data_IF_335561915937
#
_entry.id   IF_335561915937
#
_cell.length_a   1.000
_cell.length_b   1.000
_cell.length_c   1.000
_cell.angle_alpha   90.00
_cell.angle_beta   90.00
_cell.angle_gamma   90.00
#
_symmetry.space_group_name_H-M   'P 1'
#
loop_
_entity.id
_entity.type
_entity.pdbx_description
1 polymer ?
#
# COMPACT_ATOMS: atom_id res chain seq x y z
N UNK A 1 29.60 -3.06 -36.18
CA UNK A 1 28.84 -4.00 -36.45
C UNK A 1 29.02 -4.86 -36.39
N UNK A 2 28.41 -5.74 -34.85
CA UNK A 2 27.93 -7.24 -34.08
C UNK A 2 26.99 -7.44 -34.20
N UNK A 3 25.62 -6.39 -34.02
CA UNK A 3 23.98 -6.96 -33.99
C UNK A 3 23.28 -7.25 -34.36
N UNK A 4 23.81 -7.88 -35.94
CA UNK A 4 22.82 -8.65 -36.53
C UNK A 4 22.53 -10.18 -36.65
N UNK A 5 23.63 -10.75 -35.84
CA UNK A 5 23.54 -12.06 -35.72
C UNK A 5 22.66 -12.78 -34.41
N UNK A 6 22.63 -11.62 -33.85
CA UNK A 6 22.00 -12.54 -32.82
C UNK A 6 20.02 -12.54 -32.37
N UNK A 7 19.78 -11.47 -33.86
CA UNK A 7 18.54 -11.72 -33.93
C UNK A 7 18.15 -13.51 -34.69
N UNK A 8 18.76 -13.89 -35.40
CA UNK A 8 18.60 -14.64 -36.17
C UNK A 8 18.07 -16.33 -35.64
N UNK A 9 19.34 -16.34 -34.44
CA UNK A 9 18.90 -17.53 -33.99
C UNK A 9 17.58 -17.38 -32.86
N UNK A 10 16.98 -16.03 -32.19
CA UNK A 10 15.47 -16.44 -32.08
C UNK A 10 14.05 -16.48 -32.56
N UNK A 11 14.60 -16.30 -33.75
CA UNK A 11 13.68 -16.42 -35.45
C UNK A 11 13.41 -17.67 -35.20
N UNK A 12 13.63 -18.95 -34.57
CA UNK A 12 12.99 -20.07 -34.37
C UNK A 12 11.88 -20.31 -33.67
N UNK A 13 11.40 -19.28 -32.96
CA UNK A 13 10.55 -19.38 -32.06
C UNK A 13 9.39 -18.34 -32.88
N UNK A 14 9.62 -17.58 -33.42
CA UNK A 14 9.03 -16.85 -34.36
C UNK A 14 8.26 -17.11 -35.95
N UNK A 15 8.87 -18.12 -36.13
CA UNK A 15 8.18 -19.02 -37.17
C UNK A 15 7.09 -19.33 -37.08
N UNK A 16 6.41 -19.52 -35.75
CA UNK A 16 4.49 -19.71 -35.69
C UNK A 16 4.08 -18.62 -35.20
N UNK A 17 4.44 -17.65 -35.65
CA UNK A 17 3.38 -16.46 -35.11
C UNK A 17 3.04 -15.77 -36.12
N UNK A 18 1.50 -15.68 -36.23
CA UNK A 18 0.82 -14.75 -37.16
C UNK A 18 1.19 -13.37 -37.64
N UNK A 19 1.98 -12.96 -36.81
CA UNK A 19 2.62 -11.68 -36.97
C UNK A 19 3.89 -12.07 -37.88
N UNK A 20 3.61 -11.15 -39.18
CA UNK A 20 4.88 -10.29 -40.20
C UNK A 20 4.82 -9.16 -39.80
N UNK A 21 6.71 -9.36 -39.36
CA UNK A 21 7.10 -8.67 -38.91
C UNK A 21 7.46 -7.75 -40.29
N UNK A 22 6.58 -6.80 -40.62
CA UNK A 22 7.18 -5.40 -41.74
C UNK A 22 7.96 -4.43 -40.63
N UNK A 23 9.25 -4.28 -40.79
CA UNK A 23 10.47 -3.98 -40.53
C UNK A 23 9.56 -2.44 -41.11
N UNK A 24 9.04 -1.48 -40.38
CA UNK A 24 8.85 -0.42 -40.67
C UNK A 24 10.20 0.55 -40.33
N UNK A 25 10.42 1.58 -41.00
CA UNK A 25 11.65 2.11 -40.98
C UNK A 25 11.65 3.17 -40.50
N UNK A 26 10.95 3.04 -38.83
CA UNK A 26 10.56 4.25 -38.18
C UNK A 26 11.78 4.99 -37.71
N UNK A 27 12.12 6.07 -37.58
CA UNK A 27 13.30 7.05 -36.86
C UNK A 27 12.95 7.05 -35.49
N UNK A 28 12.18 6.25 -34.82
CA UNK A 28 11.80 6.18 -33.51
C UNK A 28 11.91 4.38 -33.34
N UNK A 29 12.72 4.16 -32.30
CA UNK A 29 13.15 2.86 -32.34
C UNK A 29 12.64 2.18 -30.82
N UNK A 30 12.14 3.33 -30.15
CA UNK A 30 11.22 3.38 -28.69
C UNK A 30 10.13 3.82 -28.43
N UNK A 31 8.97 2.90 -28.09
CA UNK A 31 7.86 3.24 -28.04
C UNK A 31 7.25 3.04 -26.80
N UNK A 32 6.36 3.12 -26.06
CA UNK A 32 5.75 2.92 -24.66
C UNK A 32 4.44 2.09 -25.15
N UNK A 33 4.59 0.88 -25.01
CA UNK A 33 3.42 0.10 -25.22
C UNK A 33 2.06 0.16 -24.45
N UNK A 34 0.82 0.29 -25.13
CA UNK A 34 -0.42 0.69 -24.70
C UNK A 34 -0.48 -0.15 -23.51
N UNK A 35 -0.96 0.13 -22.00
CA UNK A 35 -0.92 -0.21 -20.60
C UNK A 35 0.10 -0.56 -20.16
N UNK A 36 1.67 -0.52 -21.07
CA UNK A 36 2.53 -1.00 -20.03
C UNK A 36 4.00 0.71 -19.47
N UNK A 37 2.73 1.43 -19.29
CA UNK A 37 3.39 2.59 -18.50
C UNK A 37 4.02 2.64 -17.27
N UNK A 38 5.56 2.32 -17.24
CA UNK A 38 5.57 1.65 -15.74
C UNK A 38 6.90 2.31 -15.18
N UNK A 39 7.38 3.31 -15.92
CA UNK A 39 8.46 4.16 -15.94
C UNK A 39 8.30 5.18 -15.08
N UNK A 40 8.92 4.79 -13.68
CA UNK A 40 8.54 6.17 -12.51
C UNK A 40 10.19 6.89 -12.45
N UNK A 41 10.27 8.02 -12.17
CA UNK A 41 11.25 8.63 -12.01
C UNK A 41 11.92 8.12 -10.39
N UNK A 42 13.42 8.07 -10.67
CA UNK A 42 14.09 7.29 -9.16
C UNK A 42 13.95 8.18 -8.08
N UNK A 43 13.53 9.61 -8.06
CA UNK A 43 13.44 10.45 -6.83
C UNK A 43 11.88 9.87 -6.45
N UNK A 44 10.51 8.93 -7.23
CA UNK A 44 9.43 8.97 -6.75
C UNK A 44 10.21 7.19 -6.05
N UNK A 45 11.01 6.37 -6.41
CA UNK A 45 11.71 5.78 -5.90
C UNK A 45 11.71 5.33 -4.43
N UNK A 46 12.68 7.04 -4.11
CA UNK A 46 13.73 7.61 -2.98
C UNK A 46 11.97 7.67 -1.90
N UNK A 47 11.46 8.05 -2.65
CA UNK A 47 10.02 8.01 -1.87
C UNK A 47 9.51 7.60 -1.22
N UNK A 48 9.26 6.31 -2.02
CA UNK A 48 8.77 5.24 -1.33
C UNK A 48 9.41 4.70 -0.17
N UNK A 49 11.26 4.77 -0.27
CA UNK A 49 11.77 4.22 1.19
C UNK A 49 11.87 4.94 1.97
N UNK A 50 11.64 6.44 2.26
CA UNK A 50 11.04 7.61 3.15
C UNK A 50 9.63 7.06 3.55
N UNK A 51 8.60 6.79 2.88
CA UNK A 51 7.49 6.29 3.20
C UNK A 51 7.81 4.99 4.07
N UNK A 52 8.56 3.95 3.28
CA UNK A 52 8.51 2.72 3.93
C UNK A 52 8.97 2.28 5.43
N UNK A 53 9.63 3.31 5.85
CA UNK A 53 10.05 3.59 7.31
C UNK A 53 9.09 3.46 8.26
N UNK A 54 7.98 5.03 8.18
CA UNK A 54 6.35 4.44 8.51
C UNK A 54 5.70 3.36 8.77
N UNK A 55 5.78 2.21 8.09
CA UNK A 55 4.99 1.18 8.00
C UNK A 55 5.41 0.32 9.11
N UNK A 56 4.61 0.05 9.97
CA UNK A 56 4.87 -1.08 10.56
C UNK A 56 4.37 -2.49 10.69
N UNK A 57 4.62 -3.38 11.17
CA UNK A 57 3.86 -4.79 11.47
C UNK A 57 2.88 -4.59 12.32
N UNK A 58 2.03 -4.47 12.70
CA UNK A 58 0.97 -4.83 13.54
C UNK A 58 1.02 -6.08 14.12
N UNK A 59 1.66 -6.57 15.41
CA UNK A 59 1.59 -7.75 16.38
C UNK A 59 0.45 -7.96 17.20
N UNK A 60 -0.64 -8.31 17.32
CA UNK A 60 -1.55 -8.56 18.37
C UNK A 60 -1.61 -10.12 19.30
N UNK A 61 -2.11 -10.33 20.25
CA UNK A 61 -2.17 -11.90 20.38
C UNK A 61 -2.79 -13.09 19.70
N UNK A 62 -3.26 -12.47 18.74
CA UNK A 62 -4.43 -13.56 17.93
C UNK A 62 -3.87 -13.69 16.63
N UNK A 63 -2.95 -12.45 15.63
CA UNK A 63 -2.98 -12.29 14.37
C UNK A 63 -1.81 -10.78 14.46
N UNK A 64 -1.75 -10.81 12.81
CA UNK A 64 -0.95 -9.67 12.45
C UNK A 64 -1.18 -8.99 11.25
N UNK A 65 -1.36 -7.85 11.22
CA UNK A 65 -1.94 -6.75 10.55
C UNK A 65 -0.73 -5.81 10.00
N UNK A 66 -1.07 -5.20 9.16
CA UNK A 66 -0.21 -3.54 8.92
C UNK A 66 -0.52 -2.22 9.45
N UNK A 67 0.31 -1.39 9.50
CA UNK A 67 0.02 -0.27 10.07
C UNK A 67 0.94 0.79 9.68
N UNK A 68 0.56 2.25 10.55
CA UNK A 68 1.63 3.27 9.44
C UNK A 68 1.92 4.19 11.02
N UNK A 69 2.23 5.20 10.77
CA UNK A 69 3.01 6.02 11.75
C UNK A 69 2.72 7.65 11.46
N UNK A 70 1.86 7.76 12.30
CA UNK A 70 1.12 9.22 11.60
C UNK A 70 2.38 10.43 12.64
N UNK A 71 2.54 12.03 11.70
CA UNK A 71 2.74 12.89 12.61
C UNK A 71 2.72 13.18 13.86
N UNK A 72 1.51 13.16 14.44
CA UNK A 72 1.83 13.40 15.67
C UNK A 72 1.69 11.78 17.02
N UNK A 73 2.65 10.95 16.22
CA UNK A 73 2.77 9.73 17.30
C UNK A 73 1.91 8.53 17.37
N UNK A 74 0.76 8.92 16.32
CA UNK A 74 -0.58 7.58 16.37
C UNK A 74 -0.20 6.57 15.33
N UNK A 75 -0.39 5.73 15.69
CA UNK A 75 -0.57 4.61 14.81
C UNK A 75 -1.92 4.62 14.00
N UNK A 76 -2.07 4.33 12.59
CA UNK A 76 -3.52 4.02 12.41
C UNK A 76 -3.14 2.57 11.86
N UNK A 77 -4.45 1.59 11.59
CA UNK A 77 -4.59 0.26 11.40
C UNK A 77 -5.82 0.09 11.08
N UNK A 78 -7.16 -1.33 11.12
CA UNK A 78 -7.87 -1.33 10.90
C UNK A 78 -8.41 -1.77 12.57
N UNK A 79 -10.18 -1.61 12.56
CA UNK A 79 -10.73 -2.17 13.94
C UNK A 79 -10.42 -3.77 14.08
N UNK A 80 -10.67 -4.37 12.73
CA UNK A 80 -10.49 -5.72 12.83
C UNK A 80 -9.37 -6.24 12.86
N UNK A 81 -8.00 -5.55 13.11
CA UNK A 81 -6.99 -5.93 13.37
C UNK A 81 -6.86 -5.59 14.81
N UNK A 82 -7.51 -4.32 15.90
CA UNK A 82 -7.37 -4.09 17.04
C UNK A 82 -8.22 -3.44 17.53
N UNK A 83 -9.41 -4.60 18.34
CA UNK A 83 -10.97 -4.17 17.93
C UNK A 83 -11.20 -3.49 19.06
N UNK A 84 -10.53 -3.46 20.13
CA UNK A 84 -10.40 -2.58 21.71
C UNK A 84 -9.33 -2.19 22.42
N UNK A 85 -9.53 -1.33 23.32
CA UNK A 85 -8.34 -1.37 24.19
C UNK A 85 -7.88 -2.27 24.76
N UNK A 86 -8.26 -3.81 25.35
CA UNK A 86 -7.88 -4.39 25.93
C UNK A 86 -6.89 -5.24 24.87
N UNK A 87 -6.91 -5.39 23.78
CA UNK A 87 -6.50 -5.86 22.62
C UNK A 87 -4.82 -4.61 22.22
N UNK A 88 -5.46 -3.46 22.31
CA UNK A 88 -4.06 -3.01 21.77
C UNK A 88 -3.22 -2.58 23.00
N UNK A 89 -3.42 -2.60 24.32
CA UNK A 89 -2.43 -2.82 25.44
C UNK A 89 -1.84 -3.91 25.48
N UNK A 90 -2.46 -5.13 24.55
CA UNK A 90 -1.19 -6.62 24.53
C UNK A 90 -0.57 -6.38 22.78
N UNK A 91 -0.87 -5.56 22.21
CA UNK A 91 0.19 -5.52 21.01
C UNK A 91 0.88 -4.37 21.33
N UNK A 92 2.05 -5.35 20.80
CA UNK A 92 3.14 -4.54 19.70
C UNK A 92 2.90 -3.87 18.54
N UNK A 93 4.07 -3.06 17.85
CA UNK A 93 4.33 -2.69 16.75
C UNK A 93 6.07 -2.48 16.41
N UNK A 94 5.73 -3.28 15.41
CA UNK A 94 7.17 -3.42 14.73
C UNK A 94 7.63 -2.51 13.65
N UNK A 95 8.13 -2.02 13.65
CA UNK A 95 9.56 -0.78 12.77
C UNK A 95 10.49 -1.92 12.24
N UNK A 96 10.97 -1.51 10.90
CA UNK A 96 12.23 -2.19 10.16
C UNK A 96 12.29 -3.90 10.22
N UNK A 97 10.99 -4.18 9.87
CA UNK A 97 11.08 -5.70 10.00
C UNK A 97 11.12 -6.27 8.25
N UNK A 98 11.80 -5.74 7.82
CA UNK A 98 12.75 -6.30 6.71
C UNK A 98 14.20 -6.54 6.09
N UNK A 99 14.44 -7.02 5.41
CA UNK A 99 15.87 -7.48 4.79
C UNK A 99 16.59 -5.88 3.99
N UNK A 100 17.97 -5.69 4.15
CA UNK A 100 18.92 -5.18 3.80
C UNK A 100 18.92 -5.26 2.28
N UNK A 101 20.03 -5.18 1.29
CA UNK A 101 20.26 -5.19 0.49
C UNK A 101 21.48 -6.59 0.16
N UNK A 102 21.70 -7.04 0.81
CA UNK A 102 22.22 -8.34 1.20
C UNK A 102 21.67 -9.96 2.11
N UNK A 103 20.15 -9.42 1.93
CA UNK A 103 19.90 -9.99 2.02
C UNK A 103 19.53 -10.45 3.82
N UNK A 104 20.22 -9.36 4.58
CA UNK A 104 20.65 -9.77 5.96
C UNK A 104 19.04 -8.73 6.75
N UNK A 105 18.49 -9.46 7.70
CA UNK A 105 17.45 -8.58 8.82
C UNK A 105 18.34 -7.87 9.46
N UNK A 106 17.27 -6.55 9.21
CA UNK A 106 17.71 -5.58 10.41
C UNK A 106 16.91 -5.54 11.39
N UNK A 107 17.35 -4.61 12.46
CA UNK A 107 17.40 -4.57 13.72
C UNK A 107 15.79 -4.36 13.84
N UNK A 108 14.46 -5.03 14.23
CA UNK A 108 13.67 -4.48 14.19
C UNK A 108 13.55 -3.65 15.73
N UNK A 109 12.32 -2.66 15.83
CA UNK A 109 12.37 -2.14 17.04
C UNK A 109 10.91 -2.09 17.09
N UNK A 110 10.63 -2.61 18.23
CA UNK A 110 9.09 -3.03 19.26
C UNK A 110 8.60 -1.81 19.69
N UNK A 111 7.64 -1.63 19.95
CA UNK A 111 6.96 -0.32 20.88
C UNK A 111 5.13 -0.74 21.33
N UNK A 112 4.98 -0.33 22.58
CA UNK A 112 3.77 -0.45 23.29
C UNK A 112 3.01 0.23 22.38
N UNK A 113 1.70 0.36 22.56
CA UNK A 113 0.44 1.12 22.66
C UNK A 113 0.20 1.66 23.80
N UNK A 114 -0.30 2.89 24.03
CA UNK A 114 -1.03 3.85 24.93
C UNK A 114 -2.61 3.25 24.56
N UNK A 115 -2.93 2.55 25.79
CA UNK A 115 -4.15 1.67 25.27
C UNK A 115 -5.56 2.97 26.08
N UNK A 116 -4.97 3.59 26.53
CA UNK A 116 -5.47 5.06 27.39
C UNK A 116 -6.37 5.95 26.17
N UNK A 117 -4.92 5.81 24.93
CA UNK A 117 -6.03 6.69 23.81
C UNK A 117 -6.45 6.22 22.98
N UNK A 118 -6.85 4.93 22.93
CA UNK A 118 -7.02 4.38 21.77
C UNK A 118 -9.21 4.78 21.50
N UNK A 119 -8.87 4.64 20.02
CA UNK A 119 -10.29 4.64 19.06
C UNK A 119 -10.28 4.38 18.50
N UNK A 120 -11.82 3.52 17.92
CA UNK A 120 -12.25 2.83 16.68
C UNK A 120 -13.41 3.02 15.97
N UNK A 121 -13.73 2.67 14.88
CA UNK A 121 -14.62 2.66 14.46
C UNK A 121 -15.12 1.47 14.05
N UNK A 122 -15.63 0.70 13.85
CA UNK A 122 -16.10 -0.54 13.48
C UNK A 122 -17.22 -0.23 11.93
N UNK A 123 -17.94 0.78 11.97
CA UNK A 123 -18.31 0.78 10.47
C UNK A 123 -17.26 1.46 9.71
N UNK A 124 -16.34 2.30 9.86
CA UNK A 124 -15.55 2.88 8.87
C UNK A 124 -14.01 1.60 9.42
N UNK A 125 -14.08 0.55 9.68
CA UNK A 125 -13.16 -0.27 9.99
C UNK A 125 -11.79 0.74 10.26
N UNK A 126 -11.27 1.16 11.21
CA UNK A 126 -10.47 1.69 11.55
C UNK A 126 -10.44 1.74 13.06
N UNK A 127 -9.16 1.45 13.10
CA UNK A 127 -8.53 2.08 15.11
C UNK A 127 -7.20 2.92 14.72
N UNK A 128 -7.16 4.12 15.61
CA UNK A 128 -5.83 4.76 16.13
C UNK A 128 -5.44 4.77 17.49
N UNK A 129 -4.25 4.80 17.91
CA UNK A 129 -3.82 4.69 19.09
C UNK A 129 -2.60 4.76 18.84
N UNK A 130 -1.95 5.63 20.14
CA UNK A 130 -0.72 6.61 20.25
C UNK A 130 0.28 5.29 20.66
N UNK A 131 1.12 5.37 19.76
CA UNK A 131 2.58 4.73 20.17
C UNK A 131 3.18 5.13 21.31
N UNK A 132 3.66 4.12 22.45
CA UNK A 132 4.79 4.97 23.35
C UNK A 132 5.96 4.94 22.99
N UNK A 133 6.77 6.36 22.76
CA UNK A 133 7.93 6.90 22.81
C UNK A 133 8.96 5.81 23.10
N UNK A 134 10.11 5.68 23.01
CA UNK A 134 11.12 5.35 23.50
C UNK A 134 12.74 5.89 23.46
N UNK A 135 13.21 6.54 24.17
CA UNK A 135 14.29 7.39 24.28
C UNK A 135 16.06 6.56 23.40
N UNK A 136 15.64 5.34 23.62
CA UNK A 136 16.49 4.46 22.47
C UNK A 136 16.55 4.65 21.39
N UNK A 137 14.91 4.09 20.79
CA UNK A 137 14.67 4.56 19.74
C UNK A 137 13.55 5.57 19.21
N UNK A 138 13.78 6.76 19.03
CA UNK A 138 12.65 7.96 18.78
C UNK A 138 11.80 7.43 17.92
N UNK A 139 10.54 7.81 17.86
CA UNK A 139 9.76 7.13 16.66
C UNK A 139 10.27 8.16 15.81
N UNK A 140 10.26 9.31 15.57
CA UNK A 140 11.20 10.45 15.02
C UNK A 140 11.90 9.96 13.63
N UNK A 141 12.63 8.89 13.94
CA UNK A 141 13.52 8.16 13.31
C UNK A 141 13.00 7.08 12.33
N UNK A 142 11.11 7.15 12.14
CA UNK A 142 10.91 6.39 11.33
C UNK A 142 9.71 7.24 10.58
N UNK A 143 9.87 8.82 10.92
CA UNK A 143 8.72 9.81 9.85
C UNK A 143 7.48 9.46 10.44
N UNK A 144 6.55 9.98 9.25
CA UNK A 144 5.31 10.15 8.86
C UNK A 144 4.59 9.93 7.91
N UNK A 145 3.76 9.42 7.61
CA UNK A 145 2.80 9.46 6.44
C UNK A 145 2.00 10.85 6.11
N UNK A 146 1.89 11.58 4.81
CA UNK A 146 1.05 12.96 4.89
C UNK A 146 -0.05 11.92 3.95
N UNK A 147 -1.35 13.07 4.54
CA UNK A 147 -2.77 12.49 3.95
C UNK A 147 -2.93 13.32 2.77
N UNK A 148 -3.74 12.86 1.59
CA UNK A 148 -4.63 13.88 1.05
C UNK A 148 -5.83 13.29 0.63
N UNK A 149 -6.54 13.96 1.67
CA UNK A 149 -8.20 13.83 1.77
C UNK A 149 -9.14 14.56 0.87
N UNK A 150 -8.53 15.46 -0.62
CA UNK A 150 -9.18 16.37 -1.14
C UNK A 150 -8.64 15.85 -2.32
N UNK A 151 -7.95 14.49 -2.68
CA UNK A 151 -7.59 13.55 -3.81
C UNK A 151 -8.42 13.34 -5.03
N UNK A 152 -8.66 13.77 -5.87
CA UNK A 152 -9.27 13.86 -6.98
C UNK A 152 -9.35 12.45 -7.60
N UNK A 153 -9.57 11.43 -7.27
CA UNK A 153 -9.11 10.04 -7.53
C UNK A 153 -10.72 9.20 -8.89
N UNK A 154 -9.99 9.01 -9.62
CA UNK A 154 -10.85 8.13 -11.10
C UNK A 154 -10.19 6.86 -11.38
N UNK A 155 -10.81 6.57 -11.54
CA UNK A 155 -10.95 4.95 -12.08
C UNK A 155 -9.55 5.18 -13.44
N UNK A 156 -8.87 3.84 -12.91
CA UNK A 156 -8.06 4.19 -14.11
C UNK A 156 -6.39 4.42 -13.42
N UNK A 157 -6.59 5.23 -12.15
CA UNK A 157 -5.56 5.74 -11.52
C UNK A 157 -4.80 5.03 -10.70
N UNK A 158 -3.47 4.66 -10.55
CA UNK A 158 -2.57 3.96 -10.04
C UNK A 158 -2.43 4.29 -8.50
N UNK A 159 -2.60 3.22 -8.05
CA UNK A 159 -2.28 3.32 -6.08
C UNK A 159 -1.39 2.37 -5.94
N UNK A 160 -0.18 2.86 -4.99
CA UNK A 160 0.79 1.88 -4.13
C UNK A 160 0.65 1.68 -2.38
N UNK A 161 0.77 0.36 -2.13
CA UNK A 161 0.76 -0.19 -0.72
C UNK A 161 1.91 -1.09 -0.90
N UNK A 162 2.37 -0.14 0.69
CA UNK A 162 3.15 -0.63 1.03
C UNK A 162 2.83 -1.59 2.66
N UNK A 163 3.23 -2.81 3.08
CA UNK A 163 2.63 -3.36 3.43
C UNK A 163 3.49 -4.85 4.06
N UNK A 164 2.50 -5.38 4.98
CA UNK A 164 3.40 -6.94 5.60
C UNK A 164 2.51 -7.78 5.57
N UNK A 165 2.20 -8.14 4.29
CA UNK A 165 1.70 -9.08 3.26
C UNK A 165 1.66 -10.30 4.11
N UNK A 166 1.17 -11.26 4.15
CA UNK A 166 0.87 -12.62 4.98
C UNK A 166 1.78 -12.46 6.67
N UNK A 167 1.77 -11.43 7.14
CA UNK A 167 2.26 -11.15 8.15
C UNK A 167 4.16 -10.94 8.24
N UNK A 168 4.30 -11.18 7.11
CA UNK A 168 5.41 -11.62 6.69
C UNK A 168 6.24 -10.00 6.56
N UNK A 169 7.95 -9.90 6.11
CA UNK A 169 8.89 -8.85 5.84
C UNK A 169 7.94 -7.76 5.25
N UNK A 170 8.66 -6.32 5.00
CA UNK A 170 7.77 -5.38 4.89
C UNK A 170 8.11 -5.56 2.96
N UNK A 171 6.53 -5.59 2.10
CA UNK A 171 6.81 -5.44 0.68
C UNK A 171 5.85 -4.52 0.24
N UNK A 172 6.31 -4.17 -1.20
CA UNK A 172 5.41 -3.06 -2.19
C UNK A 172 5.15 -3.77 -2.89
N UNK A 173 3.81 -3.15 -3.53
CA UNK A 173 2.86 -3.64 -4.53
C UNK A 173 3.00 -2.39 -5.89
N UNK A 174 3.48 -2.37 -6.35
CA UNK A 174 4.44 -1.75 -7.34
C UNK A 174 3.04 -2.27 -9.35
N UNK A 175 3.03 -3.29 -9.52
CA UNK A 175 2.00 -4.06 -10.31
C UNK A 175 0.48 -3.87 -9.96
N UNK A 176 -0.20 -4.23 -10.97
CA UNK A 176 -1.70 -4.55 -11.05
C UNK A 176 -1.84 -3.66 -9.83
N UNK A 177 -1.82 -2.08 -9.79
CA UNK A 177 -2.67 -1.48 -8.75
C UNK A 177 -3.14 -0.47 -9.29
N UNK A 178 -4.17 -0.31 -10.14
CA UNK A 178 -5.53 0.39 -10.79
C UNK A 178 -6.44 0.64 -9.56
N UNK A 179 -6.95 1.37 -9.98
CA UNK A 179 -8.31 1.76 -9.21
C UNK A 179 -9.51 1.28 -9.76
N UNK A 180 -10.80 0.77 -9.81
CA UNK A 180 -11.40 -0.28 -10.41
C UNK A 180 -12.99 0.39 -10.52
N UNK A 181 -13.60 1.11 -9.08
CA UNK A 181 -14.42 2.26 -8.62
C UNK A 181 -14.15 2.73 -8.07
N UNK A 182 -15.29 3.64 -7.76
CA UNK A 182 -15.61 4.02 -6.12
C UNK A 182 -16.84 4.16 -5.94
N UNK A 183 -16.97 3.86 -4.75
CA UNK A 183 -18.35 3.79 -4.23
C UNK A 183 -18.82 4.13 -2.69
N UNK A 184 -19.52 5.14 -2.71
CA UNK A 184 -19.59 5.48 -1.05
C UNK A 184 -18.16 5.76 -0.47
N UNK A 185 -18.27 5.63 0.72
CA UNK A 185 -16.56 5.63 1.24
C UNK A 185 -15.43 4.68 0.80
N UNK A 186 -15.69 3.85 -0.09
CA UNK A 186 -15.34 2.29 -0.57
C UNK A 186 -14.40 3.02 -2.10
N UNK A 187 -12.95 2.80 -1.90
CA UNK A 187 -12.34 3.04 -2.85
C UNK A 187 -11.78 1.19 -3.16
N UNK A 188 -12.19 1.05 -4.51
CA UNK A 188 -11.93 -0.40 -4.81
C UNK A 188 -10.46 -0.37 -5.97
N UNK A 189 -9.77 -1.57 -5.84
CA UNK A 189 -8.57 -1.38 -6.79
C UNK A 189 -8.08 -3.16 -7.00
N UNK A 190 -6.79 -3.74 -8.19
CA UNK A 190 -6.58 -4.72 -8.24
C UNK A 190 -5.26 -4.88 -7.42
N UNK A 191 -4.15 -4.30 -6.67
CA UNK A 191 -3.34 -4.42 -5.93
C UNK A 191 -3.21 -5.31 -5.19
N UNK A 192 -1.93 -6.22 -5.45
CA UNK A 192 -1.95 -7.55 -4.60
C UNK A 192 -1.93 -7.64 -3.38
N UNK A 193 -2.61 -8.44 -2.60
CA UNK A 193 -2.59 -8.10 -0.86
C UNK A 193 -2.99 -9.98 -0.47
N UNK A 194 -2.65 -10.07 0.82
CA UNK A 194 -3.11 -11.07 1.25
C UNK A 194 -3.08 -11.15 3.11
N UNK A 195 -3.32 -11.77 3.68
CA UNK A 195 -3.74 -11.91 4.98
C UNK A 195 -2.54 -11.06 6.05
N UNK A 196 -2.77 -9.92 7.00
CA UNK A 196 -1.57 -9.03 7.37
C UNK A 196 -1.31 -7.92 6.65
N UNK A 197 -2.57 -7.78 5.32
CA UNK A 197 -2.24 -6.36 4.35
C UNK A 197 -2.66 -5.51 5.01
N UNK A 198 -4.42 -5.90 5.80
CA UNK A 198 -5.47 -5.34 6.65
C UNK A 198 -4.23 -3.94 7.51
N UNK A 199 -4.74 -2.69 7.26
CA UNK A 199 -4.22 -1.57 8.00
C UNK A 199 -2.73 -1.06 7.60
N UNK A 200 -2.86 -1.35 5.93
CA UNK A 200 -1.88 -0.42 5.01
C UNK A 200 -2.26 0.59 4.22
N UNK A 201 -1.07 1.78 4.34
CA UNK A 201 -1.97 2.97 4.16
C UNK A 201 -2.22 2.60 2.37
N UNK A 202 -2.89 3.00 1.31
CA UNK A 202 -3.34 3.33 -0.09
C UNK A 202 -2.27 4.67 -0.17
N UNK A 203 -1.38 4.69 -1.33
CA UNK A 203 -0.83 6.15 -1.73
C UNK A 203 -1.30 6.00 -3.11
N UNK A 204 -1.86 7.69 -3.34
CA UNK A 204 -1.53 8.13 -5.02
C UNK A 204 0.30 8.48 -5.25
N UNK A 205 -0.09 8.71 -6.23
CA UNK A 205 1.34 8.55 -7.50
C UNK A 205 2.26 9.85 -6.50
N UNK A 206 1.94 10.82 -5.87
CA UNK A 206 2.45 12.04 -4.97
C UNK A 206 2.72 11.15 -3.65
N UNK A 207 2.43 10.04 -3.57
CA UNK A 207 3.27 9.38 -2.30
C UNK A 207 2.23 10.00 -1.24
N UNK A 208 0.74 10.40 -0.96
CA UNK A 208 0.02 10.75 0.14
C UNK A 208 -1.04 9.64 0.16
N UNK A 209 -1.43 9.64 1.40
CA UNK A 209 -2.23 8.20 1.75
C UNK A 209 -3.80 9.20 1.63
N UNK A 210 -4.49 8.09 0.30
CA UNK A 210 -5.87 8.58 0.35
C UNK A 210 -6.66 7.25 0.75
N UNK A 211 -6.59 5.96 1.61
CA UNK A 211 -7.09 5.52 1.99
C UNK A 211 -6.78 4.15 2.78
N UNK A 212 -7.26 3.80 3.66
CA UNK A 212 -6.85 2.60 4.88
C UNK A 212 -7.25 1.33 3.79
N UNK A 213 -6.25 -0.17 3.71
CA UNK A 213 -6.71 -0.93 2.94
C UNK A 213 -7.35 -1.76 3.93
N UNK A 214 -8.67 -2.33 3.30
CA UNK A 214 -9.61 -3.30 4.43
C UNK A 214 -9.15 -4.64 4.12
N UNK A 215 -9.41 -4.98 3.14
CA UNK A 215 -9.77 -6.53 2.91
C UNK A 215 -9.80 -6.39 1.25
N UNK A 216 -9.54 -7.75 0.95
CA UNK A 216 -10.27 -7.99 -0.38
C UNK A 216 -11.36 -9.25 -0.31
N UNK A 217 -11.86 -9.35 -1.80
CA UNK A 217 -13.71 -9.86 -2.00
C UNK A 217 -13.07 -10.25 -3.29
N UNK A 218 -14.04 -11.36 -3.33
CA UNK A 218 -14.19 -12.39 -4.64
C UNK A 218 -15.64 -11.47 -5.50
N UNK A 219 -15.75 -11.22 -6.16
CA UNK A 219 -16.77 -11.31 -7.53
C UNK A 219 -17.30 -10.20 -7.09
N UNK A 220 -16.29 -9.00 -6.65
CA UNK A 220 -17.29 -7.24 -6.66
C UNK A 220 -16.98 -6.52 -7.22
N UNK A 221 -16.41 -6.63 -8.70
CA UNK A 221 -16.51 -5.94 -9.69
C UNK A 221 -16.72 -6.47 -10.89
N UNK A 222 -17.41 -5.50 -11.69
CA UNK A 222 -17.93 -6.17 -13.20
C UNK A 222 -17.09 -5.59 -14.24
N UNK A 223 -16.34 -6.27 -14.88
CA UNK A 223 -15.41 -5.86 -15.77
C UNK A 223 -15.81 -4.92 -16.96
N UNK A 224 -15.40 -4.63 -18.29
CA UNK A 224 -16.34 -4.20 -19.37
C UNK A 224 -16.74 -5.20 -20.18
N UNK A 225 -16.08 -6.59 -20.00
CA UNK A 225 -16.75 -7.57 -20.99
C UNK A 225 -17.56 -8.04 -19.78
N UNK A 226 -18.40 -7.66 -19.25
CA UNK A 226 -19.44 -7.94 -17.85
C UNK A 226 -18.86 -9.18 -16.67
N UNK A 227 -18.08 -10.01 -16.83
CA UNK A 227 -17.25 -10.71 -16.17
C UNK A 227 -17.16 -10.03 -14.49
N UNK A 228 -17.55 -10.96 -13.72
CA UNK A 228 -17.31 -10.64 -12.24
C UNK A 228 -15.47 -10.85 -12.29
N UNK A 229 -15.17 -10.19 -10.96
CA UNK A 229 -14.05 -10.07 -10.32
C UNK A 229 -13.40 -9.98 -9.24
N UNK A 230 -12.43 -10.49 -8.35
CA UNK A 230 -12.28 -10.31 -7.10
C UNK A 230 -11.34 -8.51 -6.99
N UNK A 231 -11.75 -8.11 -6.38
CA UNK A 231 -11.34 -6.29 -6.08
C UNK A 231 -10.58 -6.53 -4.14
N UNK A 232 -9.67 -5.64 -3.85
CA UNK A 232 -9.06 -5.18 -2.85
C UNK A 232 -9.76 -4.19 -2.77
N UNK A 233 -10.35 -3.87 -1.70
CA UNK A 233 -11.26 -2.26 -1.07
C UNK A 233 -10.35 -1.47 0.39
N UNK A 234 -10.55 -0.21 -0.08
CA UNK A 234 -9.98 0.59 1.22
C UNK A 234 -11.24 1.89 1.60
N UNK A 235 -11.32 2.28 2.66
CA UNK A 235 -11.69 3.02 2.94
C UNK A 235 -10.81 4.32 3.07
N UNK A 236 -11.63 5.35 2.42
CA UNK A 236 -11.28 6.68 2.12
C UNK A 236 -11.01 7.59 3.04
N UNK A 237 -9.80 8.09 3.60
CA UNK A 237 -9.37 8.92 4.40
C UNK A 237 -10.23 10.40 4.65
N UNK A 238 -10.61 10.39 3.67
CA UNK A 238 -11.19 11.89 3.82
C UNK A 238 -13.08 11.45 4.22
N UNK A 239 -13.51 9.90 4.60
CA UNK A 239 -14.55 10.07 5.78
C UNK A 239 -14.17 9.61 6.80
N UNK A 240 -12.92 9.30 7.34
CA UNK A 240 -12.47 8.70 8.44
C UNK A 240 -12.14 9.80 8.67
N UNK A 241 -11.64 11.35 8.39
CA UNK A 241 -11.11 12.67 8.97
C UNK A 241 -12.54 13.34 9.08
N UNK A 242 -13.35 13.45 8.34
CA UNK A 242 -14.88 13.26 8.66
C UNK A 242 -15.60 12.89 10.04
N UNK A 243 -15.67 11.58 9.88
CA UNK A 243 -15.77 11.17 11.12
C UNK A 243 -15.16 12.19 12.62
N UNK A 244 -13.74 11.91 12.59
CA UNK A 244 -13.14 11.96 13.58
C UNK A 244 -13.45 13.29 13.84
N UNK A 245 -13.60 14.23 13.07
CA UNK A 245 -14.03 15.57 12.90
C UNK A 245 -15.09 15.89 13.93
N UNK A 246 -16.39 14.83 13.45
CA UNK A 246 -17.79 14.91 13.92
C UNK A 246 -17.85 14.67 15.52
N UNK A 247 -16.57 13.42 15.57
CA UNK A 247 -16.72 12.64 17.01
C UNK A 247 -15.69 13.73 18.01
N UNK A 248 -15.30 15.19 17.53
CA UNK A 248 -14.25 15.77 18.24
C UNK A 248 -12.96 14.63 18.52
N UNK A 249 -12.35 14.03 18.00
CA UNK A 249 -11.23 13.21 18.30
C UNK A 249 -9.63 14.31 17.23
N UNK A 250 -8.62 14.16 17.84
CA UNK A 250 -7.56 14.50 17.13
C UNK A 250 -7.47 13.53 15.73
N UNK A 251 -7.33 14.78 14.55
CA UNK A 251 -6.75 14.12 13.62
C UNK A 251 -5.38 13.61 13.37
N UNK A 252 -5.25 12.48 12.78
CA UNK A 252 -3.99 12.20 12.77
C UNK A 252 -2.76 12.86 11.58
N UNK A 253 -2.67 13.90 11.99
CA UNK A 253 -1.82 14.98 11.01
C UNK A 253 -0.79 16.14 11.87
#
# INVERSE_FOLDING_TARGET
MPDRLRLRESAGILKSSPFSFKVLRSTTLEKVLPGSDNLYKISWVEQALKYAKSICRVVTPDDKGSGFLCSNGYLFTNHHVIADAATAAQTKVEFNFRTDMNGKALDIKSYDLDASTFYASEELDFAYVRIKDRADAPLDDWGAVEFDTEAAISKGDAMTIIQHAGGKELQIALDANKVLSIWEQYLFYDTPTLGGSSGSPVFNQAWKVVALHHAGFEDTVIDAQGNRRGANRGILFKDIFEHLQSVKKPLPV
#
